data_IF_926147403919
#
_entry.id   IF_926147403919
#
_cell.length_a   1.000
_cell.length_b   1.000
_cell.length_c   1.000
_cell.angle_alpha   90.00
_cell.angle_beta   90.00
_cell.angle_gamma   90.00
#
_symmetry.space_group_name_H-M   'P 1'
#
loop_
_entity.id
_entity.type
_entity.pdbx_description
1 polymer ?
#
# COMPACT_ATOMS: atom_id res chain seq x y z
N UNK A 1 -2.00 9.59 -30.44
CA UNK A 1 -2.62 9.31 -29.12
C UNK A 1 -3.66 10.15 -28.62
N UNK A 2 -4.84 9.75 -28.08
CA UNK A 2 -5.67 10.91 -27.75
C UNK A 2 -5.91 10.82 -26.49
N UNK A 3 -6.28 12.43 -26.35
CA UNK A 3 -6.07 12.50 -25.26
C UNK A 3 -7.12 12.67 -24.12
N UNK A 4 -6.52 11.69 -23.24
CA UNK A 4 -7.51 11.32 -21.93
C UNK A 4 -8.04 12.47 -20.96
N UNK A 5 -9.12 12.51 -20.79
CA UNK A 5 -9.89 13.51 -20.66
C UNK A 5 -10.04 13.23 -18.94
N UNK A 6 -9.25 13.95 -17.91
CA UNK A 6 -9.39 13.43 -16.70
C UNK A 6 -10.40 14.29 -15.82
N UNK A 7 -11.54 13.98 -14.91
CA UNK A 7 -12.33 14.37 -14.95
C UNK A 7 -12.58 14.69 -13.76
N UNK A 8 -12.41 16.22 -13.17
CA UNK A 8 -11.89 16.90 -11.33
C UNK A 8 -13.39 16.60 -10.89
N UNK A 9 -13.54 15.71 -10.06
CA UNK A 9 -14.50 16.46 -9.35
C UNK A 9 -14.19 17.00 -8.19
N UNK A 10 -14.05 18.20 -7.50
CA UNK A 10 -13.70 18.83 -6.66
C UNK A 10 -14.71 19.58 -5.78
N UNK A 11 -14.90 18.52 -4.85
CA UNK A 11 -15.48 19.17 -3.56
C UNK A 11 -14.85 20.01 -2.60
N UNK A 12 -14.71 20.98 -2.47
CA UNK A 12 -13.75 22.27 -1.72
C UNK A 12 -14.70 21.89 -0.58
N UNK A 13 -14.72 21.30 0.40
CA UNK A 13 -15.36 21.27 1.91
C UNK A 13 -13.68 21.48 2.49
N UNK A 14 -14.03 22.47 3.49
CA UNK A 14 -12.91 22.45 4.78
C UNK A 14 -13.21 21.20 5.43
N UNK A 15 -12.19 20.20 5.79
CA UNK A 15 -12.42 19.34 6.81
C UNK A 15 -12.35 19.93 7.99
N UNK A 16 -12.69 20.05 8.71
CA UNK A 16 -12.64 20.32 10.68
C UNK A 16 -11.28 20.01 10.72
N UNK A 17 -10.61 20.36 10.81
CA UNK A 17 -9.22 19.29 11.86
C UNK A 17 -7.95 19.68 10.94
N UNK A 18 -6.70 20.12 11.35
CA UNK A 18 -5.53 19.71 10.86
C UNK A 18 -5.51 18.61 11.03
N UNK A 19 -4.38 17.69 9.75
CA UNK A 19 -4.26 16.43 9.52
C UNK A 19 -2.53 17.24 9.29
N UNK A 20 -2.00 15.99 10.25
CA UNK A 20 -0.56 16.54 10.97
C UNK A 20 0.37 15.81 10.29
N UNK A 21 1.50 15.47 10.26
CA UNK A 21 2.64 14.76 9.10
C UNK A 21 2.80 13.72 9.56
N UNK A 22 2.15 12.85 10.65
CA UNK A 22 2.21 11.98 10.97
C UNK A 22 1.48 10.72 10.24
N UNK A 23 0.29 11.74 10.04
CA UNK A 23 -0.54 11.20 9.38
C UNK A 23 -1.32 10.28 7.94
N UNK A 24 0.03 10.32 7.07
CA UNK A 24 -0.10 9.71 6.19
C UNK A 24 -0.73 8.20 5.83
N UNK A 25 -1.17 7.37 6.82
CA UNK A 25 -1.97 6.19 6.51
C UNK A 25 -3.29 6.79 7.54
N UNK A 26 -3.93 7.48 7.66
CA UNK A 26 -4.83 8.31 8.68
C UNK A 26 -6.17 8.58 7.70
N UNK A 27 -6.14 7.16 6.55
CA UNK A 27 -7.28 7.68 5.52
C UNK A 27 -7.50 6.06 4.64
N UNK A 28 -8.44 5.85 4.36
CA UNK A 28 -8.90 4.77 3.34
C UNK A 28 -10.22 4.62 3.12
N UNK A 29 -10.87 4.04 1.83
CA UNK A 29 -11.54 3.83 0.76
C UNK A 29 -12.29 2.32 0.94
N UNK A 30 -13.44 2.53 1.70
CA UNK A 30 -14.20 1.42 1.85
C UNK A 30 -14.66 0.62 0.62
N UNK A 31 -15.40 -0.35 0.03
CA UNK A 31 -15.91 -0.77 -0.49
C UNK A 31 -17.26 -0.37 -0.70
N UNK A 32 -17.67 0.18 0.17
CA UNK A 32 -19.25 0.64 0.28
C UNK A 32 -19.19 1.97 -0.32
N UNK A 33 -18.41 2.45 -0.68
CA UNK A 33 -18.04 4.01 -1.19
C UNK A 33 -17.96 4.76 -0.43
N UNK A 34 -17.24 4.63 1.07
CA UNK A 34 -17.67 5.73 2.11
C UNK A 34 -15.84 6.22 2.16
N UNK A 35 -15.37 7.10 2.51
CA UNK A 35 -13.58 7.56 3.09
C UNK A 35 -13.73 7.52 4.44
N UNK A 36 -13.13 7.22 4.89
CA UNK A 36 -13.21 7.65 6.34
C UNK A 36 -11.59 7.92 6.74
N UNK A 37 -10.92 9.17 7.27
CA UNK A 37 -9.96 9.62 7.68
C UNK A 37 -10.01 10.06 9.12
N UNK A 38 -8.70 10.08 9.26
CA UNK A 38 -8.35 10.70 10.97
C UNK A 38 -7.79 12.29 10.77
N UNK A 39 -8.71 13.41 11.59
CA UNK A 39 -8.76 14.40 11.79
C UNK A 39 -8.47 14.81 13.38
N UNK A 40 -7.12 15.28 13.71
CA UNK A 40 -6.79 15.26 15.03
C UNK A 40 -7.57 14.11 15.88
N UNK A 41 -7.86 14.04 16.93
CA UNK A 41 -8.70 12.63 17.52
C UNK A 41 -9.86 12.32 17.15
N UNK A 42 -10.16 13.14 15.91
CA UNK A 42 -11.83 13.12 15.59
C UNK A 42 -11.66 11.65 14.09
N UNK A 43 -12.51 10.82 13.87
CA UNK A 43 -12.67 10.04 12.57
C UNK A 43 -13.71 10.44 11.68
N UNK A 44 -13.37 10.73 10.56
CA UNK A 44 -14.64 12.00 9.43
C UNK A 44 -14.95 10.77 8.72
N UNK A 45 -16.05 10.28 8.42
CA UNK A 45 -16.62 9.41 7.76
C UNK A 45 -17.61 10.28 6.37
N UNK A 46 -16.91 10.05 5.20
CA UNK A 46 -17.71 10.56 4.20
C UNK A 46 -18.62 10.03 2.68
N UNK A 47 -18.96 10.85 2.36
CA UNK A 47 -19.57 10.03 1.07
C UNK A 47 -18.76 10.39 -0.76
N UNK A 48 -17.91 8.88 -0.61
CA UNK A 48 -17.13 9.28 -1.99
C UNK A 48 -17.62 9.71 -3.44
N UNK A 49 -19.04 9.84 -3.53
CA UNK A 49 -19.77 10.47 -4.74
C UNK A 49 -20.33 12.25 -4.45
N UNK A 50 -20.93 12.55 -3.10
CA UNK A 50 -21.01 13.64 -2.76
C UNK A 50 -20.37 14.65 -1.82
N UNK A 51 -19.05 13.96 -1.17
CA UNK A 51 -18.34 14.59 -0.14
C UNK A 51 -18.95 15.16 1.17
N UNK A 52 -19.88 14.43 0.98
CA UNK A 52 -20.69 15.05 2.56
C UNK A 52 -20.30 14.41 3.12
N UNK A 53 -20.22 14.98 4.71
CA UNK A 53 -19.83 14.45 5.80
C UNK A 53 -21.55 13.34 6.31
N UNK A 54 -20.81 12.04 6.65
CA UNK A 54 -22.16 11.60 6.96
C UNK A 54 -21.84 11.11 8.55
N UNK A 55 -20.77 10.98 8.95
CA UNK A 55 -20.98 10.19 10.21
C UNK A 55 -19.00 11.15 11.01
N UNK A 56 -19.09 11.58 11.98
CA UNK A 56 -17.58 11.71 12.80
C UNK A 56 -17.66 11.23 14.51
N UNK A 57 -16.97 10.58 14.41
CA UNK A 57 -16.69 8.96 15.15
C UNK A 57 -15.48 10.06 16.64
N UNK A 58 -16.09 10.29 17.62
CA UNK A 58 -15.36 10.75 18.59
C UNK A 58 -15.32 9.87 19.52
N UNK A 59 -14.00 9.33 20.25
CA UNK A 59 -13.51 8.98 21.40
C UNK A 59 -11.84 8.73 21.90
N UNK A 60 -11.59 9.23 20.43
CA UNK A 60 -9.60 9.18 20.57
C UNK A 60 -9.42 10.60 21.34
N UNK A 61 -8.56 10.59 22.41
CA UNK A 61 -7.96 11.24 23.11
C UNK A 61 -6.84 12.44 22.16
N UNK A 62 -6.24 11.41 21.75
CA UNK A 62 -4.95 11.86 21.02
C UNK A 62 -4.86 11.69 19.23
N UNK A 63 -3.79 12.59 18.53
CA UNK A 63 -3.97 12.44 17.29
C UNK A 63 -4.04 10.97 16.80
N UNK A 64 -4.84 10.77 15.42
CA UNK A 64 -5.33 9.55 14.99
C UNK A 64 -4.34 9.57 13.48
N UNK A 65 -3.65 8.37 13.17
CA UNK A 65 -2.47 8.13 12.67
C UNK A 65 -2.83 7.27 11.81
N UNK A 66 -3.56 6.32 11.82
CA UNK A 66 -4.31 5.15 11.38
C UNK A 66 -6.01 4.90 11.21
N UNK A 67 -6.05 4.43 9.78
CA UNK A 67 -7.68 4.33 9.86
C UNK A 67 -7.65 2.96 8.62
N UNK A 68 -8.31 2.01 8.26
CA UNK A 68 -8.73 0.96 7.91
C UNK A 68 -9.72 0.72 8.20
N UNK A 69 -10.58 0.29 6.90
CA UNK A 69 -12.09 -0.42 6.82
C UNK A 69 -11.86 -1.89 6.69
N UNK A 70 -12.86 -2.66 7.48
CA UNK A 70 -13.04 -3.76 7.42
C UNK A 70 -13.88 -4.47 5.87
N UNK A 71 -13.08 -5.53 5.52
CA UNK A 71 -13.44 -5.83 4.12
C UNK A 71 -14.89 -6.07 4.38
N UNK A 72 -15.54 -6.20 2.90
CA UNK A 72 -16.63 -7.26 3.12
C UNK A 72 -16.61 -8.54 3.31
N UNK A 73 -17.32 -9.21 4.46
CA UNK A 73 -16.85 -10.56 4.52
C UNK A 73 -18.63 -11.38 3.59
N UNK A 74 -18.22 -11.78 2.85
CA UNK A 74 -19.38 -12.43 1.88
C UNK A 74 -19.81 -13.86 2.49
N UNK A 75 -19.53 -14.42 4.12
CA UNK A 75 -20.12 -14.92 4.85
C UNK A 75 -20.94 -14.72 5.67
N UNK A 76 -21.56 -13.21 5.73
CA UNK A 76 -22.44 -12.73 6.00
C UNK A 76 -24.11 -13.45 6.24
N UNK A 77 -24.72 -14.28 7.08
CA UNK A 77 -26.15 -14.75 7.07
C UNK A 77 -26.90 -13.77 6.58
N UNK A 78 -27.75 -14.43 5.42
CA UNK A 78 -29.06 -13.80 4.71
C UNK A 78 -29.53 -13.23 6.04
N UNK A 79 -29.65 -11.81 6.37
CA UNK A 79 -30.65 -11.17 7.33
C UNK A 79 -29.91 -10.95 9.03
N UNK A 80 -28.41 -11.25 8.88
CA UNK A 80 -27.41 -10.47 10.07
C UNK A 80 -27.98 -9.19 9.40
N UNK A 81 -28.00 -8.23 10.55
CA UNK A 81 -27.86 -6.54 10.05
C UNK A 81 -25.93 -6.30 9.33
N UNK A 82 -26.14 -5.68 8.56
CA UNK A 82 -24.76 -5.96 8.03
C UNK A 82 -23.85 -4.38 9.05
N UNK A 83 -22.95 -5.04 9.42
CA UNK A 83 -22.28 -3.83 10.25
C UNK A 83 -21.13 -3.18 9.75
N UNK A 84 -21.30 -2.26 9.51
CA UNK A 84 -19.81 -0.85 8.71
C UNK A 84 -19.02 -0.86 10.04
N UNK A 85 -17.78 -1.99 9.36
CA UNK A 85 -17.09 -1.98 10.58
C UNK A 85 -15.21 -1.02 10.19
N UNK A 86 -15.12 0.00 10.96
CA UNK A 86 -13.67 0.28 10.85
C UNK A 86 -13.01 0.91 12.21
N UNK A 87 -11.38 0.61 11.87
CA UNK A 87 -10.44 0.30 12.81
C UNK A 87 -9.82 1.90 12.76
N UNK A 88 -9.56 2.13 13.92
CA UNK A 88 -8.46 3.72 13.72
C UNK A 88 -7.64 3.41 14.75
N UNK A 89 -6.60 4.26 14.77
CA UNK A 89 -5.17 3.84 15.71
C UNK A 89 -5.19 5.33 16.15
N UNK A 90 -4.46 5.50 17.49
CA UNK A 90 -3.64 6.88 17.63
C UNK A 90 -2.49 7.25 17.71
N UNK A 91 -1.42 8.01 18.45
CA UNK A 91 -0.28 8.15 18.59
C UNK A 91 0.11 7.71 20.32
N UNK A 92 -0.92 7.30 20.80
CA UNK A 92 -0.90 7.15 22.22
C UNK A 92 -0.90 5.01 21.93
N UNK A 93 -1.36 4.75 20.75
CA UNK A 93 -0.74 3.02 20.47
C UNK A 93 -2.14 2.67 20.65
N UNK A 94 -3.95 3.44 21.30
CA UNK A 94 -5.02 2.90 21.29
C UNK A 94 -5.73 2.62 19.98
N UNK A 95 -5.99 1.55 19.83
CA UNK A 95 -7.26 0.87 18.32
C UNK A 95 -8.51 1.21 18.88
N UNK A 96 -9.43 1.95 18.29
CA UNK A 96 -11.03 1.56 18.67
C UNK A 96 -11.14 1.15 17.18
N UNK A 97 -11.93 0.22 17.32
CA UNK A 97 -13.17 -0.43 16.32
C UNK A 97 -14.55 -0.14 16.69
N UNK A 98 -14.65 0.26 15.40
CA UNK A 98 -15.69 1.25 15.40
C UNK A 98 -17.45 0.42 14.61
N UNK A 99 -18.69 0.50 15.26
CA UNK A 99 -19.28 0.32 14.14
C UNK A 99 -19.98 1.54 13.80
N UNK A 100 -19.60 1.92 12.43
CA UNK A 100 -19.58 2.72 11.99
C UNK A 100 -21.32 3.63 11.66
N UNK A 101 -21.93 2.53 11.73
CA UNK A 101 -23.45 2.83 11.17
C UNK A 101 -23.95 3.66 12.48
N UNK A 102 -23.90 2.59 13.80
CA UNK A 102 -24.47 2.82 14.83
C UNK A 102 -23.36 4.15 15.59
N UNK A 103 -22.86 4.67 14.98
CA UNK A 103 -21.32 5.72 15.29
C UNK A 103 -21.22 5.66 16.81
N UNK A 104 -20.63 4.10 17.14
CA UNK A 104 -20.29 3.84 18.45
C UNK A 104 -18.98 2.74 18.64
N UNK A 105 -18.34 3.01 19.27
CA UNK A 105 -16.99 2.09 19.59
C UNK A 105 -17.46 0.90 20.13
N UNK A 106 -17.00 -0.16 19.20
CA UNK A 106 -17.20 -1.45 19.51
C UNK A 106 -16.57 -1.65 20.49
N UNK A 107 -15.59 -1.72 20.83
CA UNK A 107 -14.53 -2.11 21.36
C UNK A 107 -13.04 -1.39 21.40
N UNK A 108 -11.95 -1.46 22.36
CA UNK A 108 -11.29 -0.48 22.91
C UNK A 108 -10.21 -1.34 22.73
N UNK A 109 -8.80 -1.48 21.78
CA UNK A 109 -7.56 -1.63 22.26
C UNK A 109 -6.38 -1.37 22.90
N UNK A 110 -5.27 -1.77 23.74
CA UNK A 110 -4.37 -0.75 24.23
C UNK A 110 -3.33 -2.03 24.12
N UNK A 111 -2.37 -2.02 23.76
CA UNK A 111 -1.34 -2.90 24.26
C UNK A 111 -0.37 -1.99 25.22
N UNK A 112 0.19 -0.99 24.77
CA UNK A 112 1.08 -0.04 25.00
C UNK A 112 0.51 1.36 24.70
N UNK A 113 1.63 2.24 25.41
CA UNK A 113 1.95 3.28 25.17
C UNK A 113 2.68 4.25 23.90
N UNK A 114 2.76 3.98 22.96
CA UNK A 114 3.72 3.85 21.59
C UNK A 114 2.72 4.36 20.43
N UNK A 115 2.71 4.43 19.57
CA UNK A 115 1.86 4.25 18.24
C UNK A 115 1.92 3.35 17.47
N UNK A 116 1.45 2.57 17.07
CA UNK A 116 1.37 1.47 15.97
C UNK A 116 2.08 1.77 14.90
N UNK A 117 2.86 0.82 13.81
CA UNK A 117 3.24 0.99 12.97
C UNK A 117 2.03 0.79 11.90
N UNK A 118 1.34 -0.41 11.96
CA UNK A 118 0.35 -0.72 10.87
C UNK A 118 -0.78 -1.82 11.61
N UNK A 119 -1.73 -1.57 11.35
CA UNK A 119 -3.19 -1.95 11.20
C UNK A 119 -3.82 -2.61 9.87
N UNK A 120 -4.11 -3.89 10.47
CA UNK A 120 -5.04 -4.28 8.96
C UNK A 120 -6.04 -5.83 8.92
N UNK A 121 -7.35 -5.44 8.77
CA UNK A 121 -7.81 -6.44 8.73
C UNK A 121 -7.79 -8.14 8.08
N UNK A 122 -8.02 -9.46 8.46
CA UNK A 122 -7.52 -10.13 7.74
C UNK A 122 -9.14 -10.04 6.87
N UNK A 123 -8.39 -10.50 5.54
CA UNK A 123 -8.82 -10.31 4.05
C UNK A 123 -9.85 -12.40 4.01
N UNK A 124 -9.37 -13.00 4.57
CA UNK A 124 -9.83 -14.28 4.84
C UNK A 124 -10.37 -14.15 6.27
N UNK A 125 -11.68 -13.92 6.84
CA UNK A 125 -11.75 -13.85 8.07
C UNK A 125 -12.89 -15.48 8.33
N UNK A 126 -12.58 -16.00 9.39
CA UNK A 126 -13.75 -17.01 9.72
C UNK A 126 -14.68 -16.04 10.55
N UNK A 127 -16.02 -17.03 9.41
CA UNK A 127 -17.31 -16.34 9.51
C UNK A 127 -18.35 -15.98 10.93
N UNK A 128 -17.16 -16.24 11.85
CA UNK A 128 -17.96 -16.28 13.31
C UNK A 128 -17.04 -15.03 13.75
N UNK A 129 -15.92 -14.48 13.01
CA UNK A 129 -15.09 -13.34 14.26
C UNK A 129 -14.33 -12.59 12.79
N UNK A 130 -14.60 -10.98 13.43
CA UNK A 130 -13.57 -9.89 12.81
C UNK A 130 -12.26 -10.01 13.39
N UNK A 131 -11.15 -10.26 12.29
CA UNK A 131 -9.86 -9.99 12.91
C UNK A 131 -9.07 -9.33 12.85
N UNK A 132 -8.01 -8.41 13.73
CA UNK A 132 -7.20 -7.24 13.09
C UNK A 132 -5.60 -7.67 13.50
N UNK A 133 -5.19 -7.47 12.40
CA UNK A 133 -3.58 -7.76 12.86
C UNK A 133 -2.69 -6.30 13.30
N UNK A 134 -2.08 -6.08 14.34
CA UNK A 134 -1.48 -4.61 14.57
C UNK A 134 -0.01 -5.27 14.72
N UNK A 135 0.80 -4.20 14.24
CA UNK A 135 2.47 -3.95 14.06
C UNK A 135 2.55 -3.32 15.44
N UNK A 136 3.00 -3.68 16.35
CA UNK A 136 3.51 -2.68 17.51
C UNK A 136 4.82 -2.23 17.65
N UNK A 137 5.29 -1.92 17.96
CA UNK A 137 6.76 -1.14 18.12
C UNK A 137 7.50 -1.88 19.18
N UNK A 138 8.43 -2.47 19.43
CA UNK A 138 9.66 -2.15 17.95
C UNK A 138 8.99 -3.57 17.26
N UNK A 139 9.16 -4.61 17.57
CA UNK A 139 9.62 -5.65 16.83
C UNK A 139 7.94 -6.82 16.85
N UNK A 140 7.14 -6.74 17.32
CA UNK A 140 6.39 -7.68 17.24
C UNK A 140 4.78 -7.90 16.59
N UNK A 141 4.06 -8.40 16.46
CA UNK A 141 3.14 -8.65 16.10
C UNK A 141 1.94 -8.72 17.06
N UNK A 142 0.64 -8.71 16.65
CA UNK A 142 -0.66 -9.07 17.36
C UNK A 142 -1.68 -9.04 16.74
N UNK A 143 -2.22 -10.29 17.07
CA UNK A 143 -3.42 -10.39 16.62
C UNK A 143 -4.85 -10.47 17.25
N UNK A 144 -5.85 -9.42 17.38
CA UNK A 144 -6.55 -9.17 17.85
C UNK A 144 -8.23 -9.68 17.36
N UNK A 145 -8.95 -10.15 18.40
CA UNK A 145 -10.42 -10.04 18.04
C UNK A 145 -11.22 -8.87 18.02
N UNK A 146 -11.20 -8.35 16.98
CA UNK A 146 -12.03 -7.32 17.10
C UNK A 146 -13.61 -6.72 17.32
N UNK A 147 -14.37 -7.99 17.63
CA UNK A 147 -15.76 -7.69 18.46
C UNK A 147 -15.39 -7.24 20.12
N UNK A 148 -14.32 -8.09 20.31
CA UNK A 148 -14.47 -8.42 22.07
C UNK A 148 -13.22 -7.71 22.37
N UNK A 149 -12.04 -7.33 21.61
CA UNK A 149 -10.78 -6.18 21.84
C UNK A 149 -10.07 -7.16 22.68
N UNK A 150 -10.31 -8.39 22.20
CA UNK A 150 -9.04 -9.66 23.72
C UNK A 150 -8.44 -10.24 22.48
N UNK A 151 -6.79 -10.19 22.91
CA UNK A 151 -5.83 -10.69 22.02
C UNK A 151 -6.11 -12.30 22.01
N UNK A 152 -5.56 -12.64 20.78
CA UNK A 152 -5.44 -14.06 20.67
C UNK A 152 -4.24 -14.83 20.86
N UNK A 153 -3.24 -13.90 20.44
CA UNK A 153 -1.71 -14.34 20.00
C UNK A 153 -0.93 -12.93 20.10
N UNK A 154 0.13 -13.06 20.13
CA UNK A 154 1.52 -12.15 20.05
C UNK A 154 2.79 -12.91 19.27
N UNK A 155 3.11 -12.37 18.38
CA UNK A 155 4.57 -13.21 17.90
C UNK A 155 5.56 -11.98 18.17
N UNK A 156 6.87 -11.80 18.79
CA UNK A 156 7.65 -11.13 18.65
C UNK A 156 8.92 -11.47 17.80
N UNK A 157 9.72 -10.84 16.85
CA UNK A 157 10.76 -10.75 15.44
C UNK A 157 12.25 -10.31 16.16
N UNK A 158 13.12 -10.27 15.87
CA UNK A 158 14.72 -9.75 15.82
C UNK A 158 14.76 -8.56 15.76
N UNK A 159 14.41 -8.14 14.43
CA UNK A 159 14.21 -6.75 14.00
C UNK A 159 13.22 -5.78 14.27
N UNK A 160 13.31 -4.44 13.97
CA UNK A 160 12.28 -3.58 13.78
C UNK A 160 11.37 -3.78 12.74
N UNK A 161 9.85 -4.08 12.94
CA UNK A 161 9.03 -4.29 11.96
C UNK A 161 8.24 -2.98 11.87
N UNK A 162 8.52 -2.52 10.10
CA UNK A 162 7.97 -1.38 9.74
C UNK A 162 6.91 -1.12 9.10
N UNK A 163 6.37 -2.49 8.24
CA UNK A 163 5.29 -2.65 7.38
C UNK A 163 5.27 -3.99 7.30
N UNK A 164 3.74 -4.42 6.82
CA UNK A 164 3.26 -5.66 6.27
C UNK A 164 2.10 -5.74 5.11
N UNK A 165 2.64 -6.91 4.50
CA UNK A 165 1.13 -7.14 3.60
C UNK A 165 0.66 -8.70 3.80
N UNK A 166 -0.53 -8.68 3.20
CA UNK A 166 -0.99 -10.06 2.86
C UNK A 166 -0.91 -10.43 1.77
N UNK A 167 -0.17 -12.15 1.23
CA UNK A 167 -0.85 -12.44 0.28
C UNK A 167 -2.48 -12.47 -0.21
N UNK A 168 -2.47 -12.03 -1.32
CA UNK A 168 -3.90 -11.79 -1.58
C UNK A 168 -4.53 -12.96 -2.58
N UNK A 169 -3.51 -14.56 -2.35
CA UNK A 169 -3.89 -15.60 -3.09
C UNK A 169 -4.25 -16.60 -2.15
N UNK A 170 -2.86 -16.61 -0.66
CA UNK A 170 -3.11 -17.55 0.42
C UNK A 170 -2.77 -16.68 1.85
N UNK A 171 -4.45 -17.23 2.30
CA UNK A 171 -4.22 -15.98 3.50
C UNK A 171 -3.33 -16.94 4.64
N UNK A 172 -2.47 -18.10 4.62
CA UNK A 172 -1.35 -18.52 5.19
C UNK A 172 -0.19 -17.67 5.05
N UNK A 173 0.03 -16.90 3.81
CA UNK A 173 1.39 -16.23 3.70
C UNK A 173 1.00 -14.25 4.36
N UNK A 174 2.04 -14.21 4.99
CA UNK A 174 2.26 -12.79 5.29
C UNK A 174 3.94 -12.81 5.47
N UNK A 175 3.83 -11.14 4.87
CA UNK A 175 5.82 -10.96 4.58
C UNK A 175 5.67 -9.56 5.46
N UNK A 176 6.75 -9.46 5.93
CA UNK A 176 7.16 -8.22 7.25
C UNK A 176 8.14 -7.76 6.07
N UNK A 177 7.97 -6.30 6.54
CA UNK A 177 9.08 -5.56 5.84
C UNK A 177 9.65 -5.16 7.50
N UNK A 178 11.14 -5.14 7.20
CA UNK A 178 12.18 -5.13 8.67
C UNK A 178 13.11 -3.89 8.22
N UNK A 179 13.61 -3.55 9.72
CA UNK A 179 15.08 -3.15 9.22
C UNK A 179 16.33 -3.37 8.45
N UNK A 180 15.91 -4.89 8.86
CA UNK A 180 17.18 -5.58 8.23
C UNK A 180 17.01 -6.66 6.93
N UNK A 181 15.59 -6.35 6.86
CA UNK A 181 15.24 -7.16 5.82
C UNK A 181 13.77 -7.58 5.63
N UNK A 182 13.56 -8.22 4.73
CA UNK A 182 11.77 -8.71 4.07
C UNK A 182 11.67 -10.76 4.99
N UNK A 183 11.23 -10.37 5.67
CA UNK A 183 10.89 -11.61 6.38
C UNK A 183 9.47 -12.38 5.64
N UNK A 184 9.39 -13.38 5.13
CA UNK A 184 8.29 -14.10 4.29
C UNK A 184 7.87 -15.30 5.47
N UNK A 185 6.47 -15.32 5.93
CA UNK A 185 6.12 -16.08 7.12
C UNK A 185 4.45 -16.94 6.09
N UNK A 186 4.94 -18.01 6.34
CA UNK A 186 4.41 -19.11 5.39
C UNK A 186 2.85 -19.95 6.12
N UNK A 187 2.92 -19.81 7.36
CA UNK A 187 2.65 -20.78 8.52
C UNK A 187 1.11 -19.69 9.49
N UNK A 188 1.04 -18.08 8.35
CA UNK A 188 -0.22 -17.67 9.58
C UNK A 188 -0.98 -18.30 9.37
N UNK A 189 -1.54 -18.04 11.13
CA UNK A 189 -3.22 -18.59 11.14
C UNK A 189 -3.83 -17.62 12.09
N UNK A 190 -4.76 -17.85 12.14
CA UNK A 190 -5.50 -16.72 13.02
C UNK A 190 -5.79 -18.05 14.77
N UNK A 191 -5.34 -18.88 14.68
CA UNK A 191 -5.46 -19.99 15.59
C UNK A 191 -4.38 -19.66 16.71
N UNK A 192 -3.19 -19.89 16.26
CA UNK A 192 -1.82 -19.64 16.76
C UNK A 192 -0.94 -19.08 16.05
N UNK A 193 0.34 -18.36 16.89
CA UNK A 193 1.25 -17.46 16.07
C UNK A 193 2.21 -18.09 15.23
N UNK A 194 2.80 -17.80 14.40
CA UNK A 194 3.82 -18.36 13.55
C UNK A 194 4.92 -18.81 14.41
N UNK A 195 5.39 -20.57 13.99
CA UNK A 195 5.68 -21.25 14.62
C UNK A 195 7.22 -21.04 14.57
N UNK A 196 8.24 -20.57 13.47
CA UNK A 196 9.32 -19.80 13.53
C UNK A 196 9.62 -18.34 13.30
N UNK A 197 10.79 -17.83 12.68
CA UNK A 197 10.84 -17.03 12.96
C UNK A 197 10.55 -16.31 11.53
N UNK A 198 10.41 -16.88 10.36
CA UNK A 198 10.08 -16.84 9.11
C UNK A 198 11.58 -16.55 8.44
N UNK A 199 11.59 -16.86 6.88
CA UNK A 199 12.23 -17.04 6.02
C UNK A 199 12.76 -15.53 5.83
N UNK A 200 13.80 -15.16 6.25
CA UNK A 200 14.41 -13.80 5.96
C UNK A 200 15.32 -13.65 4.59
N UNK A 201 14.90 -12.59 4.02
CA UNK A 201 15.67 -12.29 2.83
C UNK A 201 16.10 -11.29 2.84
N UNK A 202 17.00 -10.87 1.96
CA UNK A 202 18.05 -9.47 1.70
C UNK A 202 17.92 -8.89 0.39
N UNK A 203 17.49 -7.77 -0.06
CA UNK A 203 17.50 -7.52 -1.58
C UNK A 203 18.24 -6.13 -1.52
N UNK A 204 19.57 -6.03 -2.40
CA UNK A 204 20.40 -5.44 -2.68
C UNK A 204 19.74 -4.30 -3.99
N UNK A 205 19.76 -3.26 -3.13
CA UNK A 205 19.34 -2.24 -4.46
C UNK A 205 20.17 -1.97 -5.12
N UNK A 206 19.86 -1.55 -6.69
CA UNK A 206 20.66 -1.52 -7.53
C UNK A 206 21.55 -0.03 -8.04
N UNK A 207 20.78 1.12 -7.42
CA UNK A 207 21.27 2.41 -6.76
C UNK A 207 22.25 2.46 -5.88
N UNK A 208 22.26 1.21 -4.98
CA UNK A 208 23.30 1.50 -3.70
C UNK A 208 24.45 0.82 -3.69
N UNK A 209 24.69 0.15 -4.99
CA UNK A 209 26.41 -0.63 -5.40
C UNK A 209 27.38 0.37 -5.56
N UNK A 210 28.53 0.25 -5.10
CA UNK A 210 29.26 0.78 -5.09
C UNK A 210 30.21 0.89 -6.44
N UNK A 211 29.58 -0.33 -6.80
CA UNK A 211 30.31 -0.68 -8.59
C UNK A 211 29.84 -0.05 -9.40
N UNK A 212 27.65 -0.13 -9.10
CA UNK A 212 27.11 0.82 -9.94
C UNK A 212 27.45 2.16 -10.35
N UNK A 213 27.67 3.07 -9.12
CA UNK A 213 28.32 4.43 -9.57
C UNK A 213 29.58 4.65 -10.53
N UNK A 214 30.63 4.00 -10.23
CA UNK A 214 32.01 3.71 -11.23
C UNK A 214 31.32 3.31 -12.80
N UNK A 215 30.41 2.44 -12.67
CA UNK A 215 29.73 2.26 -14.20
C UNK A 215 29.22 2.75 -14.88
N UNK A 216 28.49 3.48 -14.03
CA UNK A 216 27.89 4.73 -14.88
C UNK A 216 28.41 6.09 -15.16
N UNK A 217 29.29 6.48 -13.97
CA UNK A 217 31.03 7.05 -14.34
C UNK A 217 31.22 7.19 -15.64
N UNK A 218 31.63 5.98 -16.17
CA UNK A 218 32.49 5.18 -17.13
C UNK A 218 31.84 5.33 -18.66
N UNK A 219 30.56 4.69 -19.00
CA UNK A 219 29.87 4.25 -19.77
C UNK A 219 28.75 5.31 -20.37
N UNK A 220 28.51 6.26 -21.35
CA UNK A 220 27.14 6.64 -21.67
C UNK A 220 26.38 5.71 -21.87
N UNK A 221 25.72 4.48 -21.69
CA UNK A 221 25.35 3.04 -22.39
C UNK A 221 23.95 3.59 -21.28
N UNK A 222 22.85 3.90 -22.12
CA UNK A 222 21.43 3.23 -21.52
C UNK A 222 21.33 2.06 -21.68
N UNK A 223 21.88 1.17 -22.28
CA UNK A 223 22.00 -0.30 -22.92
C UNK A 223 22.80 -1.16 -21.32
N UNK A 224 23.42 -0.69 -20.56
CA UNK A 224 23.70 -1.83 -19.21
C UNK A 224 23.15 -1.65 -18.43
N UNK A 225 21.74 -1.01 -18.24
CA UNK A 225 20.36 -0.89 -16.74
C UNK A 225 20.01 -2.32 -16.99
N UNK A 226 19.64 -2.84 -18.11
CA UNK A 226 18.66 -4.41 -17.97
C UNK A 226 19.75 -5.42 -18.08
N UNK A 227 20.72 -5.58 -17.64
CA UNK A 227 21.15 -6.57 -17.34
C UNK A 227 21.46 -7.07 -15.80
N UNK A 228 21.39 -5.95 -14.82
CA UNK A 228 21.76 -6.67 -13.46
C UNK A 228 20.35 -7.67 -12.89
N UNK A 229 20.30 -8.53 -13.13
CA UNK A 229 18.94 -9.23 -12.06
C UNK A 229 19.86 -9.40 -10.81
N UNK A 230 18.71 -8.43 -9.50
CA UNK A 230 19.10 -8.17 -8.56
C UNK A 230 18.76 -9.85 -7.74
N UNK A 231 19.27 -10.64 -7.10
CA UNK A 231 19.06 -11.50 -6.04
C UNK A 231 18.69 -11.56 -5.33
N UNK A 232 17.56 -12.25 -4.99
CA UNK A 232 17.21 -12.29 -3.51
C UNK A 232 18.03 -13.31 -2.88
N UNK A 233 18.74 -12.81 -1.93
CA UNK A 233 19.56 -13.72 -0.64
C UNK A 233 18.92 -14.35 0.63
N UNK A 234 19.32 -15.11 0.90
CA UNK A 234 19.45 -15.14 2.76
C UNK A 234 20.73 -15.18 3.03
N UNK A 235 21.32 -14.69 3.13
CA UNK A 235 22.80 -14.62 3.18
C UNK A 235 22.69 -12.83 3.43
N UNK A 236 22.92 -12.10 5.01
CA UNK A 236 23.34 -10.87 5.06
C UNK A 236 24.32 -10.20 4.43
N UNK A 237 24.29 -9.66 3.48
CA UNK A 237 25.34 -8.97 2.27
C UNK A 237 26.69 -8.15 3.75
N UNK A 238 27.79 -8.60 3.31
CA UNK A 238 28.32 -7.69 4.04
C UNK A 238 28.31 -5.96 4.06
N UNK A 239 29.24 -5.55 5.04
CA UNK A 239 29.14 -4.45 5.64
C UNK A 239 28.65 -3.04 4.91
N UNK A 240 29.27 -3.11 3.48
CA UNK A 240 29.09 -1.81 2.43
C UNK A 240 27.48 -2.20 1.57
N UNK A 241 26.29 -2.85 1.81
CA UNK A 241 25.54 -3.18 1.52
C UNK A 241 24.29 -1.47 2.50
N UNK A 242 24.20 -0.72 2.16
CA UNK A 242 22.75 0.14 2.12
C UNK A 242 21.21 -0.81 2.56
N UNK A 243 21.42 -1.06 3.67
CA UNK A 243 19.93 -1.45 4.53
C UNK A 243 18.61 -1.24 3.90
N UNK A 244 17.91 -1.64 3.56
CA UNK A 244 16.39 -1.75 3.55
C UNK A 244 15.59 -0.01 3.77
N UNK A 245 16.34 0.32 4.96
CA UNK A 245 16.00 1.40 5.47
C UNK A 245 15.66 3.02 4.80
N UNK A 246 15.71 2.51 2.98
CA UNK A 246 15.34 3.64 1.85
C UNK A 246 14.04 3.07 1.65
N UNK A 247 13.31 1.74 1.96
CA UNK A 247 12.52 1.41 1.68
C UNK A 247 11.04 1.97 1.92
N UNK A 248 10.45 2.69 1.06
CA UNK A 248 9.24 3.23 1.82
C UNK A 248 7.84 2.51 1.96
N UNK A 249 8.24 1.37 0.91
CA UNK A 249 6.19 0.45 0.70
C UNK A 249 6.81 -0.56 0.11
N UNK A 250 6.11 -2.19 0.80
CA UNK A 250 5.60 -2.87 0.49
C UNK A 250 4.56 -3.60 -0.10
N UNK A 251 4.17 -4.45 -0.83
CA UNK A 251 3.25 -5.13 -1.41
C UNK A 251 3.50 -6.18 -1.94
N UNK A 252 2.33 -6.83 -2.25
CA UNK A 252 1.76 -8.00 -3.06
C UNK A 252 1.40 -7.36 -4.04
N UNK A 253 1.62 -7.66 -5.47
CA UNK A 253 0.93 -7.91 -6.88
C UNK A 253 -0.60 -8.53 -6.64
N UNK A 254 -2.20 -7.75 -6.73
CA UNK A 254 -3.21 -8.51 -6.54
C UNK A 254 -3.26 -8.92 -8.18
N UNK A 255 -3.10 -8.51 -8.79
CA UNK A 255 -2.88 -9.06 -10.14
C UNK A 255 -2.40 -10.20 -11.06
N UNK A 256 -1.33 -10.48 -9.99
CA UNK A 256 -0.29 -11.74 -10.22
C UNK A 256 0.32 -12.04 -9.06
N UNK A 257 0.06 -13.50 -9.05
CA UNK A 257 0.64 -14.33 -7.37
C UNK A 257 2.28 -14.69 -7.92
N UNK A 258 2.53 -14.72 -6.20
CA UNK A 258 3.76 -14.89 -6.29
C UNK A 258 4.82 -13.18 -6.40
N UNK A 259 4.10 -12.31 -6.95
CA UNK A 259 4.59 -11.32 -7.33
C UNK A 259 4.68 -10.15 -6.27
N UNK A 260 5.75 -8.80 -5.90
CA UNK A 260 5.33 -8.30 -4.69
C UNK A 260 6.29 -7.07 -5.16
N UNK A 261 6.12 -5.65 -5.11
CA UNK A 261 6.93 -4.79 -5.22
C UNK A 261 7.66 -4.04 -4.14
N UNK A 262 8.49 -3.63 -4.27
CA UNK A 262 8.96 -2.84 -3.12
C UNK A 262 9.36 -1.31 -3.71
N UNK A 263 8.88 -0.17 -2.75
CA UNK A 263 8.84 0.71 -3.55
C UNK A 263 10.07 1.63 -2.37
N UNK A 264 11.09 1.89 -3.46
CA UNK A 264 12.14 3.43 -3.07
C UNK A 264 11.90 4.91 -3.71
N UNK A 265 12.36 5.73 -3.07
CA UNK A 265 12.31 7.17 -3.67
C UNK A 265 12.44 7.39 -4.96
N UNK A 266 13.12 6.72 -5.97
CA UNK A 266 13.62 6.30 -7.02
C UNK A 266 13.20 5.44 -8.14
N UNK A 267 12.91 4.22 -7.74
CA UNK A 267 12.55 2.97 -8.48
C UNK A 267 11.62 2.39 -7.37
N UNK A 268 10.69 1.58 -8.43
CA UNK A 268 10.02 0.63 -7.96
C UNK A 268 10.46 -0.56 -8.76
N UNK A 269 10.57 -1.75 -7.55
CA UNK A 269 11.31 -3.02 -8.17
C UNK A 269 10.17 -4.28 -7.46
N UNK A 270 10.24 -5.16 -9.00
CA UNK A 270 8.99 -6.01 -9.07
C UNK A 270 9.68 -7.51 -8.56
N UNK A 271 9.23 -7.78 -7.95
CA UNK A 271 10.23 -9.34 -7.21
C UNK A 271 8.99 -10.29 -7.94
N UNK A 272 9.59 -11.80 -8.52
CA UNK A 272 8.84 -12.86 -8.56
C UNK A 272 9.13 -13.58 -7.54
N UNK A 273 8.63 -13.75 -5.94
CA UNK A 273 9.08 -14.87 -5.26
C UNK A 273 9.44 -16.54 -5.04
N UNK A 274 8.72 -16.73 -6.30
CA UNK A 274 8.97 -18.37 -7.22
C UNK A 274 10.31 -18.38 -7.51
N UNK A 275 10.99 -17.83 -8.20
CA UNK A 275 12.57 -17.72 -9.12
C UNK A 275 13.08 -16.79 -8.18
N UNK A 276 12.68 -16.58 -7.05
CA UNK A 276 13.93 -15.44 -6.24
C UNK A 276 14.75 -14.23 -7.02
N UNK A 277 13.82 -13.82 -7.71
CA UNK A 277 14.93 -12.64 -8.48
C UNK A 277 14.03 -11.41 -9.03
N UNK A 278 14.30 -10.12 -9.18
CA UNK A 278 14.07 -9.14 -9.54
C UNK A 278 13.51 -9.23 -11.04
N UNK A 279 12.11 -9.32 -11.31
CA UNK A 279 11.88 -9.04 -12.68
C UNK A 279 11.12 -8.10 -13.52
N UNK A 280 11.13 -6.78 -12.61
CA UNK A 280 10.76 -5.78 -13.19
C UNK A 280 11.39 -4.43 -12.44
N UNK A 281 11.85 -3.60 -13.75
CA UNK A 281 12.21 -1.98 -12.71
C UNK A 281 11.58 -1.27 -13.28
N UNK A 282 11.21 -0.08 -12.60
CA UNK A 282 10.49 1.07 -12.77
C UNK A 282 11.57 2.20 -12.35
N UNK A 283 12.04 2.89 -13.33
CA UNK A 283 12.71 3.52 -12.20
C UNK A 283 13.06 4.72 -13.29
N UNK A 284 12.82 6.18 -12.14
CA UNK A 284 13.05 7.46 -12.53
C UNK A 284 14.48 8.19 -13.31
N UNK A 285 14.01 8.95 -14.22
CA UNK A 285 15.42 9.54 -14.55
C UNK A 285 15.71 10.18 -13.84
N UNK A 286 17.48 11.25 -13.14
CA UNK A 286 18.31 11.60 -12.60
C UNK A 286 17.23 12.88 -12.14
N UNK A 287 16.28 13.19 -13.19
CA UNK A 287 15.94 14.71 -13.33
C UNK A 287 14.23 14.86 -12.89
N UNK A 288 13.65 13.57 -12.51
CA UNK A 288 12.51 13.22 -12.24
C UNK A 288 12.34 13.36 -11.26
N UNK A 289 10.91 13.39 -10.82
CA UNK A 289 10.19 13.32 -9.16
C UNK A 289 10.57 12.48 -8.28
N UNK A 290 10.71 12.28 -7.19
CA UNK A 290 10.64 10.88 -6.68
C UNK A 290 9.82 10.65 -6.21
N UNK A 291 9.36 9.03 -6.06
CA UNK A 291 8.10 8.27 -5.65
C UNK A 291 7.87 8.73 -4.14
N UNK A 292 6.70 8.68 -3.82
CA UNK A 292 5.87 9.12 -2.39
C UNK A 292 5.03 7.65 -2.26
N UNK A 293 4.41 7.21 -3.04
CA UNK A 293 3.54 5.80 -2.38
C UNK A 293 2.64 5.40 -3.86
N UNK A 294 2.84 4.07 -3.81
CA UNK A 294 2.68 3.27 -5.45
C UNK A 294 1.27 2.45 -4.73
N UNK A 295 0.35 2.30 -4.81
CA UNK A 295 -0.88 1.43 -5.36
C UNK A 295 -1.08 0.40 -6.42
N UNK A 296 -0.58 -0.80 -5.90
CA UNK A 296 -1.20 -1.50 -7.07
C UNK A 296 -2.54 -1.91 -7.39
N UNK A 297 -3.28 -1.94 -8.66
CA UNK A 297 -4.68 -2.26 -8.75
C UNK A 297 -4.81 -3.63 -8.25
N UNK A 298 -6.23 -3.74 -7.97
CA UNK A 298 -6.90 -4.92 -7.45
C UNK A 298 -7.27 -5.44 -8.95
N UNK A 299 -7.99 -5.30 -9.95
CA UNK A 299 -8.62 -5.82 -10.99
C UNK A 299 -7.91 -6.00 -12.07
N UNK A 300 -6.60 -5.39 -12.24
CA UNK A 300 -5.48 -4.40 -13.73
C UNK A 300 -4.57 -4.95 -13.40
N UNK A 301 -3.52 -5.16 -14.00
CA UNK A 301 -2.14 -4.84 -14.30
C UNK A 301 -1.62 -3.94 -14.04
N UNK A 302 -1.80 -2.71 -13.05
CA UNK A 302 -1.87 -1.72 -13.29
C UNK A 302 -1.00 -1.21 -12.05
N UNK A 303 -0.58 -0.05 -11.38
CA UNK A 303 -0.19 0.97 -10.43
C UNK A 303 -0.25 2.33 -10.76
N UNK A 304 -1.03 2.68 -9.64
CA UNK A 304 -0.48 4.49 -9.61
C UNK A 304 -0.27 4.78 -8.47
N UNK A 305 0.70 5.64 -9.11
CA UNK A 305 1.96 6.52 -8.19
C UNK A 305 1.56 7.66 -8.29
N UNK A 306 1.73 8.01 -6.87
CA UNK A 306 1.89 9.63 -5.85
C UNK A 306 3.44 10.17 -6.66
N UNK A 307 3.59 11.00 -6.55
CA UNK A 307 5.09 11.54 -6.83
C UNK A 307 4.98 12.53 -5.86
N UNK A 308 6.30 13.01 -4.93
CA UNK A 308 6.59 14.02 -3.98
C UNK A 308 6.59 15.87 -4.54
N UNK A 309 5.87 15.64 -5.96
CA UNK A 309 5.48 17.14 -6.56
C UNK A 309 3.82 16.90 -6.58
N UNK A 310 3.16 15.89 -6.08
CA UNK A 310 1.92 15.60 -6.20
C UNK A 310 1.65 15.32 -7.40
N UNK A 311 2.50 15.07 -8.20
CA UNK A 311 1.86 14.09 -10.11
C UNK A 311 1.43 13.27 -9.73
N UNK A 312 0.53 12.83 -10.21
CA UNK A 312 -0.30 10.77 -9.80
C UNK A 312 0.75 10.19 -11.69
N UNK A 313 1.40 9.50 -11.46
CA UNK A 313 1.18 8.78 -12.91
C UNK A 313 0.46 7.29 -12.73
N UNK A 314 -0.21 6.65 -13.77
CA UNK A 314 -0.93 5.43 -14.06
C UNK A 314 0.44 4.74 -14.81
N UNK A 315 0.57 3.55 -14.42
CA UNK A 315 0.98 2.13 -15.28
C UNK A 315 0.47 1.54 -15.49
N UNK A 316 0.59 0.61 -16.73
CA UNK A 316 0.50 -0.28 -16.80
C UNK A 316 1.25 -1.12 -17.42
N UNK A 317 0.86 -2.56 -17.41
CA UNK A 317 1.88 -3.82 -17.32
C UNK A 317 1.80 -3.65 -19.51
N UNK A 318 2.94 -3.93 -19.90
CA UNK A 318 3.06 -3.81 -20.95
C UNK A 318 2.64 -5.35 -21.37
N UNK A 319 1.63 -5.58 -22.20
CA UNK A 319 0.81 -6.84 -23.18
C UNK A 319 1.88 -7.25 -24.27
N UNK A 320 2.59 -8.28 -24.03
CA UNK A 320 3.19 -8.75 -25.17
C UNK A 320 2.28 -9.69 -25.91
N UNK A 321 1.96 -9.02 -26.77
CA UNK A 321 1.44 -9.86 -28.03
C UNK A 321 2.41 -10.60 -28.48
N UNK A 322 2.44 -12.52 -28.17
CA UNK A 322 3.91 -13.12 -28.68
C UNK A 322 2.61 -13.23 -30.26
N UNK A 323 3.40 -12.43 -30.99
CA UNK A 323 3.12 -13.09 -32.48
C UNK A 323 3.99 -14.03 -32.90
N UNK A 324 4.13 -15.08 -33.06
CA UNK A 324 4.32 -16.55 -33.07
C UNK A 324 4.98 -16.20 -34.64
N UNK A 325 6.13 -15.32 -34.44
CA UNK A 325 7.04 -15.54 -35.83
C UNK A 325 7.55 -17.51 -35.55
N UNK A 326 7.20 -17.90 -36.13
CA UNK A 326 7.55 -19.08 -36.68
C UNK A 326 8.83 -19.58 -36.89
N UNK A 327 9.67 -19.30 -35.98
CA UNK A 327 11.09 -20.41 -36.58
C UNK A 327 11.75 -20.76 -35.92
N UNK A 328 12.50 -21.92 -36.40
CA UNK A 328 12.51 -23.62 -35.90
C UNK A 328 14.08 -23.10 -34.91
N UNK A 329 13.76 -23.24 -34.36
CA UNK A 329 15.28 -23.19 -33.08
C UNK A 329 14.80 -24.00 -31.93
N UNK A 330 15.87 -24.61 -31.41
CA UNK A 330 15.63 -25.16 -30.05
C UNK A 330 15.49 -24.38 -28.94
N UNK A 331 14.11 -26.00 -27.97
CA UNK A 331 14.06 -25.25 -26.76
C UNK A 331 15.14 -24.85 -26.06
N UNK A 332 15.28 -23.20 -26.17
CA UNK A 332 16.22 -22.52 -24.88
C UNK A 332 14.87 -22.74 -23.87
N UNK A 333 15.76 -22.55 -22.51
CA UNK A 333 15.01 -22.19 -21.52
C UNK A 333 14.57 -21.09 -21.30
N UNK A 334 12.92 -21.05 -20.77
CA UNK A 334 12.40 -19.92 -21.10
C UNK A 334 13.13 -18.79 -20.44
N UNK A 335 13.45 -17.55 -21.23
CA UNK A 335 14.19 -16.53 -20.10
C UNK A 335 13.03 -15.56 -19.13
N UNK A 336 13.41 -15.70 -17.71
CA UNK A 336 12.49 -14.82 -17.33
C UNK A 336 11.97 -13.58 -18.00
N UNK A 337 10.19 -14.18 -18.43
CA UNK A 337 9.76 -12.47 -18.77
C UNK A 337 9.93 -11.35 -17.47
N UNK A 338 11.03 -10.15 -18.72
CA UNK A 338 10.85 -9.42 -17.89
C UNK A 338 9.85 -8.74 -17.47
N UNK A 339 9.00 -8.03 -16.75
CA UNK A 339 7.76 -7.04 -16.54
C UNK A 339 7.92 -5.48 -16.88
N UNK A 340 7.74 -4.95 -17.83
CA UNK A 340 7.84 -3.77 -18.05
C UNK A 340 6.55 -3.17 -17.80
N UNK A 341 6.31 -1.72 -17.10
CA UNK A 341 5.06 -0.91 -16.62
C UNK A 341 5.10 0.52 -17.45
N UNK A 342 3.92 0.88 -18.50
CA UNK A 342 4.55 1.67 -19.71
C UNK A 342 3.47 2.88 -19.15
N UNK A 343 4.15 4.18 -18.58
CA UNK A 343 3.11 4.98 -18.44
C UNK A 343 2.01 5.52 -19.41
N UNK A 344 0.96 5.34 -18.41
CA UNK A 344 -0.36 5.27 -19.42
C UNK A 344 -0.82 6.71 -19.58
N UNK A 345 -0.86 7.03 -18.28
CA UNK A 345 -1.24 8.27 -17.82
C UNK A 345 -1.07 9.20 -16.82
N UNK A 346 -0.77 10.79 -17.06
CA UNK A 346 -0.33 11.52 -16.12
C UNK A 346 -1.21 12.45 -15.72
N UNK A 347 -1.35 13.09 -14.84
CA UNK A 347 -2.13 14.21 -13.81
C UNK A 347 -1.27 15.19 -13.06
N UNK A 348 -1.44 16.40 -13.19
CA UNK A 348 -0.78 16.97 -12.32
C UNK A 348 -2.12 17.68 -11.54
N UNK A 349 -2.16 16.64 -10.22
CA UNK A 349 -3.30 17.40 -8.99
C UNK A 349 -2.66 18.88 -8.58
N UNK A 350 -1.47 19.31 -8.70
CA UNK A 350 -1.18 20.99 -8.53
C UNK A 350 -1.86 21.70 -8.95
N UNK A 351 -2.46 21.65 -10.50
CA UNK A 351 -2.71 23.03 -11.19
C UNK A 351 -4.25 23.00 -10.37
N UNK A 352 -4.81 22.39 -9.13
CA UNK A 352 -5.55 22.65 -8.86
C UNK A 352 -5.50 23.51 -7.77
N UNK A 353 -4.79 23.44 -7.15
CA UNK A 353 -4.10 24.30 -6.01
C UNK A 353 -2.29 24.60 -5.79
N UNK A 354 -2.44 26.18 -6.24
CA UNK A 354 -0.95 26.21 -6.46
C UNK A 354 0.41 25.84 -5.43
N UNK A 355 -0.01 25.83 -4.39
CA UNK A 355 0.73 25.81 -2.96
C UNK A 355 0.27 24.98 -2.27
N UNK A 356 -0.44 23.91 -2.94
CA UNK A 356 -0.58 22.56 -1.91
C UNK A 356 -0.31 21.28 -2.53
N UNK A 357 0.32 20.55 -1.60
CA UNK A 357 0.83 19.15 -2.77
C UNK A 357 -0.01 17.80 -1.66
N UNK A 358 -0.03 17.35 -2.21
CA UNK A 358 -0.86 15.65 -1.58
C UNK A 358 0.12 14.96 -0.60
N UNK A 359 0.04 14.17 -0.21
CA UNK A 359 0.65 13.60 1.03
C UNK A 359 0.33 12.40 0.99
N UNK A 360 -0.73 11.75 0.78
CA UNK A 360 -1.09 10.54 0.62
C UNK A 360 -2.65 10.31 -0.75
N UNK A 361 -2.66 9.28 -0.59
CA UNK A 361 -3.85 8.95 -1.93
C UNK A 361 -4.23 7.28 -1.46
N UNK A 362 -5.43 7.42 -1.59
CA UNK A 362 -5.97 6.25 -1.51
C UNK A 362 -7.26 5.46 -2.58
N UNK A 363 -7.42 4.76 -3.22
CA UNK A 363 -8.04 4.19 -4.49
C UNK A 363 -9.03 3.51 -3.86
N UNK A 364 -10.12 3.85 -4.86
CA UNK A 364 -11.61 3.18 -4.33
C UNK A 364 -11.20 1.60 -5.08
N UNK A 365 -12.00 0.42 -3.89
CA UNK A 365 -11.54 -0.77 -4.04
C UNK A 365 -12.27 -1.47 -5.11
N UNK A 366 -13.28 -0.65 -5.38
CA UNK A 366 -14.48 -1.13 -6.27
C UNK A 366 -14.55 -0.31 -7.70
N UNK A 367 -13.83 0.92 -7.61
CA UNK A 367 -13.80 1.63 -8.96
C UNK A 367 -12.54 2.09 -8.86
N UNK A 368 -11.35 1.15 -10.09
CA UNK A 368 -10.04 1.16 -10.43
C UNK A 368 -9.80 2.60 -10.63
N UNK A 369 -10.81 3.12 -11.38
CA UNK A 369 -10.36 4.61 -11.83
C UNK A 369 -10.62 5.54 -11.42
N UNK A 370 -11.01 5.85 -10.06
CA UNK A 370 -11.27 6.67 -8.93
C UNK A 370 -10.55 6.43 -7.66
N UNK A 371 -9.51 8.03 -7.54
CA UNK A 371 -8.61 8.07 -6.33
C UNK A 371 -8.96 9.05 -5.58
N UNK A 372 -9.04 9.20 -4.12
CA UNK A 372 -9.12 10.13 -3.27
C UNK A 372 -7.73 10.38 -2.98
N UNK A 373 -7.18 11.90 -2.81
CA UNK A 373 -5.83 12.45 -2.63
C UNK A 373 -6.25 13.15 -1.44
N UNK A 374 -5.05 13.55 -0.35
CA UNK A 374 -5.68 14.25 0.51
C UNK A 374 -3.80 15.38 0.70
N UNK A 375 -4.22 16.18 0.87
CA UNK A 375 -3.20 17.66 0.90
C UNK A 375 -3.08 18.07 1.81
N UNK A 376 -1.87 18.33 2.29
CA UNK A 376 -1.15 19.60 3.42
C UNK A 376 -1.27 21.03 3.17
N UNK A 377 -2.89 21.38 4.41
CA UNK A 377 -2.64 22.90 3.55
C UNK A 377 -1.58 23.73 4.87
N UNK A 378 -1.06 24.45 5.23
CA UNK A 378 -0.44 25.43 6.15
C UNK A 378 -1.52 26.32 6.78
N UNK A 379 -2.48 26.90 6.12
CA UNK A 379 -3.20 27.91 6.66
C UNK A 379 -4.53 27.42 6.72
N UNK A 380 -4.97 26.45 6.14
CA UNK A 380 -6.40 26.11 6.14
C UNK A 380 -6.42 24.35 5.54
N UNK A 381 -7.12 23.86 6.23
CA UNK A 381 -7.19 22.06 5.25
C UNK A 381 -8.29 21.99 4.15
N UNK A 382 -7.64 21.75 3.19
CA UNK A 382 -8.52 21.55 2.47
C UNK A 382 -8.20 19.58 2.07
N UNK A 383 -9.53 19.18 2.42
CA UNK A 383 -9.25 17.51 1.70
C UNK A 383 -10.15 17.61 1.04
N UNK A 384 -8.86 17.35 -0.55
CA UNK A 384 -9.70 17.62 -1.66
C UNK A 384 -9.72 16.00 -2.68
N UNK A 385 -11.14 15.42 -1.96
CA UNK A 385 -11.38 14.26 -3.12
C UNK A 385 -11.39 14.56 -4.47
N UNK A 386 -10.06 14.37 -5.26
CA UNK A 386 -9.75 14.10 -6.35
C UNK A 386 -10.52 12.52 -7.00
N UNK A 387 -11.58 12.87 -7.66
CA UNK A 387 -11.80 11.32 -8.04
C UNK A 387 -11.56 11.64 -9.64
N UNK A 388 -10.67 10.64 -9.81
CA UNK A 388 -9.91 10.14 -11.38
C UNK A 388 -10.63 9.51 -11.76
N UNK A 389 -11.55 9.87 -13.02
CA UNK A 389 -12.29 8.68 -13.53
C UNK A 389 -11.75 9.04 -15.08
N UNK A 390 -10.41 7.56 -15.30
CA UNK A 390 -9.60 7.27 -16.55
C UNK A 390 -9.80 7.04 -17.66
N UNK A 391 -10.69 6.12 -17.20
CA UNK A 391 -11.38 5.23 -18.10
C UNK A 391 -12.84 5.28 -19.33
N UNK A 392 -13.02 6.29 -19.98
CA UNK A 392 -14.07 5.29 -20.98
C UNK A 392 -13.02 5.01 -21.84
N UNK A 393 -12.54 3.69 -22.83
CA UNK A 393 -12.44 3.34 -23.27
C UNK A 393 -13.22 3.82 -25.01
N UNK A 394 -12.42 4.23 -25.73
CA UNK A 394 -12.77 4.55 -26.97
C UNK A 394 -13.59 3.03 -27.58
N UNK A 395 -14.37 2.54 -27.69
CA UNK A 395 -14.32 1.45 -27.92
C UNK A 395 -16.20 1.45 -28.70
N UNK A 396 -16.07 2.85 -29.48
CA UNK A 396 -17.25 2.85 -30.96
C UNK A 396 -16.20 3.37 -31.83
#
# INVERSE_FOLDING_TARGET
MLPYTVNFKVSARTLTGALNAHNKAAVDWGWQGLIAYGCHSLVVVIDSNTAQTLQVLEKHKADIVKVRWARENYHHNIGSPYCLRLASADVTGKIIVWDVAAGVAQCEIQEHVKPIQDVQWLWNQDASRDLLLAIHPPNYIVLWNADTGTKLWKKSYADNILSFSFDPFDPSHLTLLTSEGIVFISDFSPSKPPSGPGKKVYISSPHSSPAHNKLAAATGAKKALNKVKILITQEKPSADFVALNDCLQLAYLPSKRNHMLLLYPREILILDLEVNQTVGVIAIERTGVPFLQVIPCSQRDGLFCLHENGCITLRVRRSYNSICTTSNDEPDLDPVQELTYDLRSQCDAIRVTKTVRPFSMVCCPVNENAAALIFRCVSFILASVLLWDSWRSATE
#
